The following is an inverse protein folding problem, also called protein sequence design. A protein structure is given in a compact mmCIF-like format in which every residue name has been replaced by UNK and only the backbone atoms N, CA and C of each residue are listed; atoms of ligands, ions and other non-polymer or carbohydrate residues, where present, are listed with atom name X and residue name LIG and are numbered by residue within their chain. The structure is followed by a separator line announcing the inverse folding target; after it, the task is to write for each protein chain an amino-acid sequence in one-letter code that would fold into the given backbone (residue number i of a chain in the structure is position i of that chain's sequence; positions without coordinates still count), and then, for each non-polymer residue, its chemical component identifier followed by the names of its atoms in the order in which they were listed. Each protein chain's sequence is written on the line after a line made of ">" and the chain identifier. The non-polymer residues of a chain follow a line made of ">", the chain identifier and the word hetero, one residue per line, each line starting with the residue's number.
data_IF_566109024500
#
_entry.id   IF_566109024500
#
_cell.length_a   1.000
_cell.length_b   1.000
_cell.length_c   1.000
_cell.angle_alpha   90.00
_cell.angle_beta   90.00
_cell.angle_gamma   90.00
#
_symmetry.space_group_name_H-M   'P 1'
#
loop_
_entity.id
_entity.type
_entity.pdbx_description
1 polymer ?
#
# COMPACT_ATOMS: atom_id res chain seq x y z
N UNK A 1 -44.43 -30.99 20.43
CA UNK A 1 -43.35 -30.16 19.42
C UNK A 1 -42.85 -28.60 20.45
N UNK A 2 -42.11 -28.84 20.87
CA UNK A 2 -41.35 -27.37 21.04
C UNK A 2 -40.03 -26.95 20.36
N UNK A 3 -40.73 -25.49 19.43
CA UNK A 3 -39.86 -25.22 18.53
C UNK A 3 -38.53 -24.76 19.70
N UNK A 4 -37.44 -24.56 19.74
CA UNK A 4 -36.46 -24.44 20.04
C UNK A 4 -35.69 -23.09 19.27
N UNK A 5 -36.34 -21.78 20.06
CA UNK A 5 -35.72 -20.71 19.62
C UNK A 5 -34.21 -20.53 19.82
N UNK A 6 -33.40 -20.71 18.60
CA UNK A 6 -31.80 -20.80 18.82
C UNK A 6 -31.75 -18.68 18.72
N UNK A 7 -32.17 -18.18 19.83
CA UNK A 7 -31.64 -16.91 19.36
C UNK A 7 -29.96 -16.76 19.47
N UNK A 8 -29.81 -16.57 18.05
CA UNK A 8 -28.40 -16.47 17.63
C UNK A 8 -27.66 -14.73 18.57
N UNK A 9 -27.29 -15.07 19.09
CA UNK A 9 -26.34 -13.62 19.79
C UNK A 9 -25.87 -13.39 19.37
N UNK A 10 -26.29 -12.15 18.47
CA UNK A 10 -24.81 -11.22 17.76
C UNK A 10 -24.07 -10.30 18.51
N UNK A 11 -22.95 -11.34 18.62
CA UNK A 11 -21.69 -10.53 19.37
C UNK A 11 -21.75 -9.34 18.69
N UNK A 12 -21.49 -7.94 19.01
CA UNK A 12 -21.43 -6.78 18.71
C UNK A 12 -19.54 -7.25 18.07
N UNK A 13 -18.91 -6.78 17.27
CA UNK A 13 -17.82 -7.13 17.29
C UNK A 13 -17.04 -6.51 17.70
N UNK A 14 -15.60 -6.87 18.40
CA UNK A 14 -14.86 -5.67 19.04
C UNK A 14 -14.32 -4.95 18.56
N UNK A 15 -14.14 -4.06 19.50
CA UNK A 15 -13.96 -2.45 19.13
C UNK A 15 -12.08 -2.63 18.04
N UNK A 16 -12.04 -1.78 17.02
CA UNK A 16 -9.96 -1.59 16.86
C UNK A 16 -9.49 -1.44 18.50
N UNK A 17 -8.87 -2.04 18.04
CA UNK A 17 -7.47 -2.01 19.40
C UNK A 17 -6.35 -1.04 18.40
N UNK A 18 -6.14 0.09 18.99
CA UNK A 18 -4.98 1.01 18.13
C UNK A 18 -3.48 0.91 19.19
N UNK A 19 -2.50 0.88 18.72
CA UNK A 19 -1.14 1.20 18.98
C UNK A 19 -0.31 1.43 18.31
N UNK A 20 0.62 2.75 18.91
CA UNK A 20 1.82 3.10 18.02
C UNK A 20 2.66 2.13 17.77
N UNK A 21 3.09 2.33 16.06
CA UNK A 21 3.65 1.98 15.52
C UNK A 21 5.67 2.25 16.06
N UNK A 22 5.53 3.47 16.01
CA UNK A 22 7.12 3.82 16.04
C UNK A 22 7.63 3.96 17.70
N UNK A 23 8.97 3.20 18.36
CA UNK A 23 9.05 3.60 19.75
C UNK A 23 9.28 4.70 19.77
N UNK A 24 9.85 5.61 19.13
CA UNK A 24 10.40 6.86 19.61
C UNK A 24 9.45 7.81 18.45
N UNK A 25 9.35 8.67 19.73
CA UNK A 25 8.43 10.07 19.05
C UNK A 25 8.97 11.33 18.65
N UNK A 26 9.95 10.99 18.66
CA UNK A 26 11.05 11.97 18.58
C UNK A 26 10.92 12.45 16.78
N UNK A 27 10.76 13.97 16.06
CA UNK A 27 10.78 14.09 14.75
C UNK A 27 8.91 13.63 14.31
N UNK A 28 8.87 13.52 12.64
CA UNK A 28 7.99 13.21 12.14
C UNK A 28 8.16 11.98 11.60
N UNK A 29 7.18 11.09 11.45
CA UNK A 29 6.37 9.87 11.13
C UNK A 29 5.49 9.77 10.22
N UNK A 30 5.56 10.09 8.80
CA UNK A 30 4.46 9.74 8.41
C UNK A 30 4.69 9.13 7.41
N UNK A 31 4.09 9.20 5.86
CA UNK A 31 3.72 7.79 4.83
C UNK A 31 3.93 6.98 4.99
N UNK A 32 2.67 6.27 5.77
CA UNK A 32 3.04 4.97 6.51
C UNK A 32 2.52 3.79 5.19
N UNK A 33 3.22 2.55 4.75
CA UNK A 33 2.30 1.48 4.05
C UNK A 33 2.43 0.45 5.09
N UNK A 34 1.95 -0.07 4.43
CA UNK A 34 1.26 -1.68 5.62
C UNK A 34 0.75 -2.99 4.62
N UNK A 35 1.72 -4.38 4.80
CA UNK A 35 1.16 -5.17 4.23
C UNK A 35 1.08 -6.74 5.35
N UNK A 36 0.01 -7.38 5.17
CA UNK A 36 -0.36 -8.06 5.77
C UNK A 36 -0.99 -9.36 4.80
N UNK A 37 -0.18 -10.76 5.66
CA UNK A 37 0.13 -12.02 5.38
C UNK A 37 -0.66 -13.42 5.57
N UNK A 38 -1.29 -14.55 5.10
CA UNK A 38 -2.12 -15.01 5.67
C UNK A 38 -1.30 -16.28 6.72
N UNK A 39 -0.14 -15.84 7.13
CA UNK A 39 0.47 -16.33 8.05
C UNK A 39 0.73 -15.66 9.63
N UNK A 40 -0.23 -14.16 9.35
CA UNK A 40 -0.45 -13.91 10.51
C UNK A 40 1.03 -12.15 10.90
N UNK A 41 1.66 -12.66 9.74
CA UNK A 41 2.83 -11.37 9.64
C UNK A 41 2.48 -9.76 9.56
N UNK A 42 2.77 -8.55 9.82
CA UNK A 42 2.30 -7.28 9.52
C UNK A 42 3.25 -6.60 9.32
N UNK A 43 3.65 -6.21 8.50
CA UNK A 43 4.85 -4.88 8.07
C UNK A 43 4.20 -3.96 8.23
N UNK A 44 4.68 -2.84 8.77
CA UNK A 44 4.51 -1.35 8.92
C UNK A 44 5.97 -0.40 8.12
N UNK A 45 5.88 0.46 7.42
CA UNK A 45 7.09 1.23 6.69
C UNK A 45 6.38 2.72 6.51
N UNK A 46 7.75 3.66 7.22
CA UNK A 46 7.45 4.74 6.91
C UNK A 46 8.72 5.78 7.28
N UNK A 47 8.13 7.40 6.52
CA UNK A 47 8.95 8.25 6.70
C UNK A 47 9.61 8.46 8.19
N UNK A 48 10.42 8.37 8.81
CA UNK A 48 11.32 9.11 10.27
C UNK A 48 12.26 10.21 9.98
N UNK A 49 12.21 11.02 10.85
CA UNK A 49 12.88 12.61 10.72
C UNK A 49 13.52 12.64 12.47
N UNK A 50 13.29 11.46 12.92
CA UNK A 50 13.45 11.14 14.58
C UNK A 50 15.03 11.78 14.65
N UNK A 51 15.92 11.52 13.56
CA UNK A 51 17.54 11.67 13.86
C UNK A 51 17.65 13.45 13.13
N UNK A 52 16.80 14.36 13.05
CA UNK A 52 16.67 15.70 12.88
C UNK A 52 16.16 16.64 13.76
N UNK A 53 16.78 17.88 13.97
CA UNK A 53 16.21 18.74 15.23
C UNK A 53 14.89 19.54 15.03
N UNK A 54 14.23 19.56 13.18
CA UNK A 54 13.33 20.52 13.28
C UNK A 54 12.05 19.87 12.97
N UNK A 55 10.74 19.64 13.11
CA UNK A 55 10.21 18.81 12.79
C UNK A 55 9.45 18.78 11.27
N UNK A 56 8.91 18.30 10.67
CA UNK A 56 8.89 18.25 8.93
C UNK A 56 10.32 18.37 8.58
N UNK A 57 11.60 17.71 8.57
CA UNK A 57 12.49 18.08 7.99
C UNK A 57 12.53 17.92 6.37
N UNK A 58 12.20 18.72 5.35
CA UNK A 58 11.69 18.37 4.29
C UNK A 58 13.07 17.89 3.22
N UNK A 59 13.87 17.47 3.97
CA UNK A 59 15.30 16.93 3.12
C UNK A 59 16.37 15.92 3.93
N UNK A 60 16.14 15.37 4.78
CA UNK A 60 16.67 14.25 5.92
C UNK A 60 15.08 13.52 6.37
N UNK A 61 14.76 12.74 5.88
CA UNK A 61 13.87 11.21 6.23
C UNK A 61 14.52 10.28 6.18
N UNK A 62 14.25 9.28 6.97
CA UNK A 62 14.77 7.71 6.93
C UNK A 62 13.47 6.83 6.99
N UNK A 63 13.85 5.50 5.89
CA UNK A 63 13.12 4.51 6.42
C UNK A 63 12.83 3.72 6.98
N UNK A 64 12.15 3.45 8.37
CA UNK A 64 12.25 2.44 8.67
C UNK A 64 11.23 1.53 8.63
N UNK A 65 10.97 0.19 9.36
CA UNK A 65 10.33 -0.60 9.28
C UNK A 65 9.84 -1.61 10.72
N UNK A 66 8.66 -1.78 10.52
CA UNK A 66 8.40 -2.66 11.79
C UNK A 66 7.72 -3.83 11.27
N UNK A 67 7.87 -4.93 11.96
CA UNK A 67 7.78 -6.64 12.05
C UNK A 67 6.80 -6.83 12.92
N UNK A 68 5.20 -7.15 12.66
CA UNK A 68 4.44 -8.18 13.70
C UNK A 68 4.43 -9.49 13.18
N UNK A 69 4.19 -10.16 14.41
CA UNK A 69 3.48 -11.84 14.20
C UNK A 69 2.25 -11.88 15.25
N UNK A 70 1.38 -12.05 14.41
CA UNK A 70 -0.23 -12.14 15.21
C UNK A 70 0.00 -10.78 16.63
N UNK A 71 0.05 -9.59 15.96
CA UNK A 71 0.14 -8.48 16.75
C UNK A 71 1.50 -8.04 17.68
N UNK A 72 2.00 -9.03 17.70
CA UNK A 72 3.40 -8.94 18.70
C UNK A 72 4.34 -8.33 17.72
N UNK A 73 5.32 -7.60 17.97
CA UNK A 73 5.89 -7.15 17.56
C UNK A 73 7.25 -7.62 17.48
N UNK A 74 7.92 -8.40 16.63
CA UNK A 74 9.62 -9.03 16.44
C UNK A 74 10.55 -7.96 16.48
N UNK A 75 10.45 -6.83 15.65
CA UNK A 75 11.77 -5.74 15.23
C UNK A 75 10.88 -4.64 15.34
N UNK A 76 11.57 -3.66 15.49
CA UNK A 76 11.57 -2.08 14.37
C UNK A 76 13.10 -1.68 14.28
N UNK A 77 13.34 -1.42 13.19
CA UNK A 77 14.77 -1.08 12.23
C UNK A 77 14.46 0.16 11.29
N UNK A 78 15.62 0.45 11.57
CA UNK A 78 16.04 1.59 10.35
C UNK A 78 17.13 0.91 8.88
N UNK A 79 16.20 0.82 7.64
CA UNK A 79 16.47 0.19 6.52
C UNK A 79 17.35 1.13 5.18
N UNK A 80 16.85 2.50 5.80
CA UNK A 80 18.24 3.34 4.70
C UNK A 80 19.09 3.91 5.51
N UNK A 81 20.18 3.78 4.23
CA UNK A 81 21.45 3.90 4.82
C UNK A 81 22.08 5.97 4.68
N UNK A 82 22.48 5.80 5.96
CA UNK A 82 22.90 7.86 6.12
C UNK A 82 23.79 7.97 4.80
N UNK A 83 23.69 8.83 4.42
CA UNK A 83 24.45 9.81 3.11
C UNK A 83 25.34 11.15 4.01
N UNK A 84 25.93 11.62 3.29
CA UNK A 84 26.41 12.98 3.76
C UNK A 84 25.47 14.18 2.55
N UNK A 85 25.01 15.42 3.48
CA UNK A 85 24.22 15.93 2.70
C UNK A 85 22.90 15.86 2.93
N UNK A 86 21.87 16.71 1.89
CA UNK A 86 20.92 16.77 1.59
C UNK A 86 20.23 15.94 1.06
N UNK A 87 19.93 14.54 1.15
CA UNK A 87 19.16 13.81 0.83
C UNK A 87 18.25 13.02 1.52
N UNK A 88 17.06 13.03 0.99
CA UNK A 88 15.87 12.28 1.44
C UNK A 88 15.62 10.63 0.85
N UNK A 89 15.25 9.98 2.48
CA UNK A 89 14.49 8.66 1.57
C UNK A 89 12.81 9.04 1.58
N UNK A 90 12.15 8.54 0.54
CA UNK A 90 10.91 9.38 0.44
C UNK A 90 10.21 8.12 -0.19
N UNK A 91 9.00 8.41 0.34
CA UNK A 91 7.77 7.35 -0.44
C UNK A 91 7.96 5.98 -0.10
N UNK A 92 8.02 5.53 0.95
CA UNK A 92 8.33 4.16 0.78
C UNK A 92 6.94 3.40 0.73
N UNK A 93 7.34 1.43 0.40
CA UNK A 93 5.74 0.86 0.34
C UNK A 93 6.42 -0.51 0.40
N UNK A 94 5.96 -1.14 1.10
CA UNK A 94 6.24 -2.48 1.12
C UNK A 94 5.23 -3.89 1.10
N UNK A 95 5.78 -5.09 0.77
CA UNK A 95 5.38 -6.05 0.38
C UNK A 95 6.02 -7.13 0.86
N UNK A 96 5.31 -7.88 1.91
CA UNK A 96 5.20 -8.99 2.39
C UNK A 96 4.84 -10.85 1.57
N UNK A 97 6.31 -11.23 1.58
CA UNK A 97 6.28 -12.66 1.39
C UNK A 97 5.43 -13.47 2.15
N UNK A 98 4.73 -14.71 1.91
CA UNK A 98 4.28 -15.81 3.28
C UNK A 98 4.72 -16.09 4.43
N UNK A 99 6.21 -16.30 4.40
CA UNK A 99 7.03 -16.25 5.48
C UNK A 99 7.49 -15.42 6.02
N UNK A 100 6.78 -14.38 6.01
CA UNK A 100 7.23 -13.21 6.95
C UNK A 100 8.50 -12.35 6.17
N UNK A 101 9.33 -12.49 5.03
CA UNK A 101 10.05 -11.30 4.96
C UNK A 101 9.22 -10.41 3.88
N UNK A 102 10.17 -9.53 3.73
CA UNK A 102 9.63 -8.48 3.67
C UNK A 102 10.52 -7.92 2.01
N UNK A 103 9.69 -7.19 0.90
CA UNK A 103 10.17 -6.27 0.60
C UNK A 103 9.85 -4.54 0.40
N UNK A 104 10.59 -3.78 0.30
CA UNK A 104 10.55 -2.42 0.83
C UNK A 104 11.11 -1.24 -0.35
N UNK A 105 10.44 -0.96 -1.02
CA UNK A 105 10.69 0.53 -1.61
C UNK A 105 10.43 1.85 -1.32
N UNK A 106 11.58 2.86 -1.88
CA UNK A 106 11.58 3.73 -1.47
C UNK A 106 12.39 5.16 -2.89
N UNK A 107 11.88 6.13 -3.11
CA UNK A 107 12.76 7.03 -3.89
C UNK A 107 13.93 7.45 -2.84
N UNK A 108 14.96 7.50 -3.62
CA UNK A 108 16.51 7.96 -2.74
C UNK A 108 17.34 8.69 -3.72
N UNK A 109 17.94 9.77 -3.53
CA UNK A 109 18.86 10.61 -3.73
C UNK A 109 20.45 10.61 -2.87
N UNK A 110 21.27 8.82 -3.33
CA UNK A 110 22.26 8.33 -2.32
C UNK A 110 23.60 9.08 -2.51
N UNK A 111 23.56 10.40 -3.71
CA UNK A 111 24.72 10.79 -4.28
C UNK A 111 24.37 12.70 -3.87
N UNK A 112 23.04 12.82 -3.50
CA UNK A 112 23.20 14.25 -3.53
C UNK A 112 22.55 15.08 -4.82
N UNK A 113 22.86 14.62 -6.25
CA UNK A 113 23.07 15.19 -7.34
C UNK A 113 21.55 15.43 -7.50
N UNK A 114 20.37 15.67 -6.92
CA UNK A 114 19.14 16.46 -7.41
C UNK A 114 18.31 15.20 -7.76
N UNK A 115 18.89 13.93 -8.69
CA UNK A 115 17.66 12.71 -9.32
C UNK A 115 18.10 11.32 -8.12
N UNK A 116 15.98 11.37 -7.88
CA UNK A 116 16.14 10.38 -7.36
C UNK A 116 15.78 9.14 -8.20
N UNK A 117 16.41 7.96 -7.22
CA UNK A 117 16.25 6.24 -7.77
C UNK A 117 15.30 5.83 -7.06
N UNK A 118 14.81 4.72 -7.76
CA UNK A 118 14.18 3.63 -6.62
C UNK A 118 15.11 2.76 -5.89
N UNK A 119 15.39 2.88 -4.79
CA UNK A 119 15.71 1.38 -3.39
C UNK A 119 15.26 0.25 -3.82
N UNK A 120 15.54 -0.33 -3.37
CA UNK A 120 15.26 -2.05 -2.89
C UNK A 120 15.90 -2.05 -2.10
N UNK A 121 15.15 -2.95 -0.74
CA UNK A 121 15.87 -3.92 0.38
C UNK A 121 14.93 -5.08 0.49
N UNK A 122 15.33 -5.99 0.57
CA UNK A 122 14.75 -7.71 1.28
C UNK A 122 15.31 -7.88 2.37
N UNK A 123 14.55 -8.03 3.57
CA UNK A 123 14.50 -8.38 4.94
C UNK A 123 13.88 -9.33 5.37
N UNK A 124 15.05 -10.43 5.81
CA UNK A 124 13.87 -11.30 6.65
C UNK A 124 13.26 -11.31 7.80
N UNK A 125 12.79 -12.28 7.84
CA UNK A 125 11.49 -12.47 9.31
C UNK A 125 12.46 -12.01 10.84
N UNK A 126 13.78 -11.84 10.85
CA UNK A 126 14.85 -11.76 11.77
C UNK A 126 15.57 -10.37 11.81
N UNK A 127 14.13 -9.53 10.49
CA UNK A 127 15.18 -7.88 11.21
C UNK A 127 16.57 -8.18 9.71
N UNK A 128 17.23 -8.75 9.66
CA UNK A 128 18.48 -8.94 8.61
C UNK A 128 18.13 -8.10 6.93
N UNK A 129 18.44 -7.49 6.73
CA UNK A 129 18.51 -7.11 5.31
C UNK A 129 19.67 -8.01 4.65
N UNK A 130 18.68 -8.98 3.65
CA UNK A 130 19.12 -10.07 3.01
C UNK A 130 19.34 -9.82 1.81
N UNK A 131 18.99 -8.27 1.30
CA UNK A 131 19.60 -8.05 -0.42
C UNK A 131 19.28 -6.33 -0.19
N UNK A 132 20.38 -5.87 -1.03
CA UNK A 132 19.87 -4.46 -1.63
C UNK A 132 20.26 -4.50 -2.87
N UNK A 133 19.32 -3.35 -3.71
CA UNK A 133 19.27 -3.24 -5.23
C UNK A 133 18.43 -1.64 -5.51
N UNK A 134 18.43 -1.81 -6.71
CA UNK A 134 17.75 -0.50 -7.68
C UNK A 134 16.71 -1.43 -7.79
N UNK A 135 15.57 -0.20 -8.69
CA UNK A 135 14.39 -1.30 -9.67
C UNK A 135 14.75 -0.42 -10.98
N UNK A 136 14.98 0.83 -10.72
CA UNK A 136 15.45 1.34 -12.71
C UNK A 136 16.66 1.04 -12.74
N UNK A 137 16.99 0.83 -14.15
CA UNK A 137 18.13 0.58 -14.81
C UNK A 137 19.10 1.81 -15.35
N UNK A 138 18.28 3.01 -15.46
CA UNK A 138 18.74 4.25 -15.62
C UNK A 138 18.79 4.95 -14.73
N UNK A 139 19.78 5.83 -14.38
CA UNK A 139 20.13 6.59 -12.90
C UNK A 139 19.47 8.37 -13.94
N UNK A 140 19.31 8.28 -15.04
CA UNK A 140 18.46 9.82 -14.95
C UNK A 140 17.66 10.01 -15.03
N UNK A 141 17.60 11.50 -14.69
CA UNK A 141 15.95 12.27 -14.38
C UNK A 141 15.68 11.78 -12.92
N UNK A 142 14.28 11.75 -12.61
CA UNK A 142 13.70 11.54 -11.61
C UNK A 142 12.89 10.46 -11.96
N UNK A 143 13.02 9.59 -10.26
CA UNK A 143 12.10 8.08 -10.47
C UNK A 143 11.29 8.38 -8.93
N UNK A 144 10.11 8.17 -8.81
CA UNK A 144 9.52 8.71 -7.86
C UNK A 144 7.95 7.87 -7.76
N UNK A 145 7.39 8.06 -6.37
CA UNK A 145 5.84 7.13 -6.24
C UNK A 145 6.65 5.57 -6.46
N UNK A 146 7.02 5.09 -5.76
CA UNK A 146 7.83 3.34 -6.11
C UNK A 146 6.11 3.02 -5.83
N UNK A 147 5.79 2.12 -6.09
CA UNK A 147 5.12 0.80 -5.07
C UNK A 147 5.25 -0.40 -5.72
N UNK A 148 5.41 -1.49 -4.02
CA UNK A 148 5.85 -2.87 -4.87
C UNK A 148 4.62 -4.07 -4.36
N UNK A 149 5.15 -5.14 -5.22
CA UNK A 149 3.68 -5.80 -4.86
C UNK A 149 4.53 -7.48 -4.41
N UNK A 150 4.87 -7.95 -4.09
CA UNK A 150 4.80 -9.20 -3.43
C UNK A 150 4.39 -10.67 -4.13
N UNK A 151 4.79 -11.28 -4.88
CA UNK A 151 4.50 -12.65 -5.39
C UNK A 151 4.17 -13.67 -3.53
N UNK A 152 3.19 -13.60 -3.34
CA UNK A 152 2.85 -14.66 -2.13
C UNK A 152 3.06 -15.93 -2.25
N UNK A 153 3.12 -16.86 -3.27
CA UNK A 153 3.64 -17.96 -3.07
C UNK A 153 5.33 -18.34 -3.79
N UNK A 154 5.62 -17.38 -4.63
CA UNK A 154 7.17 -17.53 -4.59
C UNK A 154 8.28 -16.32 -3.93
N UNK A 155 9.32 -16.54 -4.30
CA UNK A 155 10.53 -15.20 -3.84
C UNK A 155 10.45 -13.78 -4.77
N UNK A 156 9.45 -13.98 -5.92
CA UNK A 156 9.32 -13.13 -6.87
C UNK A 156 8.66 -12.05 -6.42
N UNK A 157 8.54 -10.63 -6.69
CA UNK A 157 8.09 -9.06 -6.70
C UNK A 157 8.15 -8.59 -8.09
N UNK A 158 7.48 -6.85 -8.10
CA UNK A 158 7.57 -6.36 -9.43
C UNK A 158 7.47 -5.35 -8.54
N UNK A 159 8.13 -4.11 -9.06
CA UNK A 159 8.13 -2.47 -8.54
C UNK A 159 7.43 -1.90 -9.50
N UNK A 160 7.34 -0.98 -9.59
CA UNK A 160 6.14 0.00 -10.26
C UNK A 160 6.75 1.48 -9.90
N UNK A 161 7.15 2.70 -10.50
CA UNK A 161 7.54 3.79 -10.42
C UNK A 161 6.83 4.78 -11.71
N UNK A 162 6.88 6.13 -11.12
CA UNK A 162 6.84 7.58 -11.87
C UNK A 162 8.02 7.50 -12.38
N UNK A 163 8.70 7.56 -13.95
CA UNK A 163 9.80 8.04 -14.33
C UNK A 163 9.46 9.36 -15.16
N UNK A 164 10.21 9.90 -15.07
CA UNK A 164 10.32 11.85 -15.35
C UNK A 164 11.78 12.02 -16.31
N UNK A 165 12.32 12.18 -17.20
CA UNK A 165 13.26 12.20 -18.44
C UNK A 165 13.10 13.66 -18.76
N UNK A 166 13.62 14.82 -18.20
CA UNK A 166 14.13 16.21 -18.31
C UNK A 166 12.92 16.33 -18.36
N UNK A 167 12.21 17.40 -19.87
CA UNK A 167 11.41 18.28 -19.66
C UNK A 167 9.73 16.81 -20.22
N UNK A 168 10.10 15.76 -20.44
CA UNK A 168 8.69 15.03 -21.20
C UNK A 168 8.14 14.53 -19.78
N UNK A 169 6.68 14.69 -20.14
CA UNK A 169 5.96 14.20 -19.39
C UNK A 169 6.34 12.77 -18.40
N UNK A 170 5.77 12.57 -17.59
CA UNK A 170 6.34 11.07 -16.81
C UNK A 170 5.98 10.22 -17.61
N UNK A 171 6.46 9.16 -17.55
CA UNK A 171 5.69 7.68 -17.56
C UNK A 171 6.07 6.53 -16.57
N UNK A 172 5.00 5.55 -16.10
CA UNK A 172 4.87 4.58 -15.53
C UNK A 172 6.00 3.22 -16.50
N UNK A 173 6.59 2.95 -15.44
CA UNK A 173 7.92 2.17 -15.64
C UNK A 173 7.73 1.03 -14.65
N UNK A 174 7.97 -0.43 -14.82
CA UNK A 174 8.17 -1.27 -13.94
C UNK A 174 8.97 -2.67 -14.19
N UNK A 175 9.36 -2.88 -13.26
CA UNK A 175 10.59 -4.15 -12.87
C UNK A 175 10.21 -5.31 -12.46
N UNK A 176 10.03 -6.09 -12.68
CA UNK A 176 10.22 -7.82 -12.11
C UNK A 176 11.46 -7.98 -11.90
N UNK A 177 11.11 -9.27 -10.74
CA UNK A 177 12.03 -9.75 -10.11
C UNK A 177 11.49 -11.09 -9.63
N UNK A 178 13.01 -12.45 -9.99
CA UNK A 178 12.63 -13.39 -9.43
C UNK A 178 13.25 -13.52 -7.83
N UNK A 179 13.78 -12.81 -7.31
CA UNK A 179 14.63 -11.89 -6.52
C UNK A 179 14.89 -10.82 -6.72
N UNK A 180 15.46 -10.51 -4.78
CA UNK A 180 16.73 -8.92 -4.84
C UNK A 180 17.84 -9.54 -5.75
N UNK A 181 18.33 -10.19 -6.48
CA UNK A 181 19.56 -10.28 -7.23
C UNK A 181 19.36 -10.28 -8.17
N UNK A 182 18.14 -11.19 -8.76
CA UNK A 182 17.19 -11.42 -10.67
C UNK A 182 16.34 -10.58 -10.72
N UNK A 183 16.96 -9.66 -11.57
CA UNK A 183 15.66 -8.94 -12.56
C UNK A 183 15.71 -9.70 -13.27
N UNK A 184 13.91 -9.90 -13.95
CA UNK A 184 13.79 -10.57 -15.10
C UNK A 184 13.59 -9.83 -16.12
N UNK A 185 13.06 -8.41 -15.94
CA UNK A 185 12.32 -7.25 -16.83
C UNK A 185 12.51 -6.11 -16.09
N UNK A 186 12.38 -4.95 -17.25
CA UNK A 186 12.15 -4.06 -16.98
C UNK A 186 11.35 -3.35 -18.33
N UNK A 187 10.00 -2.21 -18.24
CA UNK A 187 9.92 -1.95 -19.14
C UNK A 187 9.02 -0.62 -18.91
N UNK A 188 8.35 -0.01 -19.79
CA UNK A 188 7.18 1.13 -19.69
C UNK A 188 6.01 0.63 -20.04
N UNK A 189 4.73 0.58 -18.56
CA UNK A 189 3.43 0.05 -18.77
C UNK A 189 2.81 0.78 -19.86
N UNK A 190 2.63 1.97 -19.63
CA UNK A 190 1.76 3.29 -20.19
C UNK A 190 2.38 2.92 -21.55
N UNK A 191 1.32 3.61 -22.69
CA UNK A 191 0.96 3.96 -24.12
C UNK A 191 1.89 4.98 -24.66
N UNK A 192 2.02 5.61 -25.41
CA UNK A 192 2.75 6.84 -25.84
C UNK A 192 1.55 7.47 -25.67
N UNK A 193 2.12 8.85 -25.37
CA UNK A 193 1.36 10.48 -24.92
C UNK A 193 0.68 10.16 -23.43
N UNK A 194 -0.05 11.34 -23.34
CA UNK A 194 -0.88 11.97 -22.09
C UNK A 194 0.55 12.22 -21.10
N UNK A 195 0.02 12.41 -19.62
CA UNK A 195 0.74 12.35 -18.36
C UNK A 195 0.00 11.33 -17.83
N UNK A 196 1.12 10.81 -17.25
CA UNK A 196 0.95 9.05 -16.78
C UNK A 196 1.80 9.26 -15.14
N UNK A 197 1.14 8.95 -14.05
CA UNK A 197 1.85 9.45 -12.45
C UNK A 197 1.12 8.30 -11.82
N UNK A 198 1.89 8.12 -10.20
CA UNK A 198 1.48 7.92 -9.27
C UNK A 198 0.93 6.01 -9.56
N UNK A 199 1.71 5.43 -10.02
CA UNK A 199 1.77 4.07 -10.17
C UNK A 199 1.10 3.10 -8.69
N UNK A 200 0.47 2.39 -8.90
CA UNK A 200 0.70 1.28 -7.44
C UNK A 200 0.99 0.01 -8.33
N UNK A 201 0.87 -0.98 -7.89
CA UNK A 201 0.82 -2.85 -7.92
C UNK A 201 0.10 -3.63 -7.27
N UNK A 202 0.15 -4.37 -7.61
CA UNK A 202 -0.84 -5.88 -7.00
C UNK A 202 -0.11 -6.67 -7.75
N UNK A 203 0.31 -7.85 -6.78
CA UNK A 203 0.22 -9.55 -7.89
C UNK A 203 -0.42 -10.88 -6.20
N UNK A 204 -0.74 -11.61 -7.40
CA UNK A 204 -1.15 -12.75 -6.75
C UNK A 204 -0.27 -13.46 -7.24
N UNK A 205 -0.52 -15.30 -6.70
CA UNK A 205 0.17 -15.83 -6.88
C UNK A 205 0.87 -16.34 -8.03
N UNK A 206 0.00 -17.03 -9.28
CA UNK A 206 0.99 -16.07 -10.50
C UNK A 206 1.51 -15.17 -11.03
N UNK A 207 2.02 -14.26 -10.04
CA UNK A 207 3.26 -13.91 -10.42
C UNK A 207 2.89 -12.30 -11.50
N UNK A 208 1.70 -12.58 -11.77
CA UNK A 208 1.42 -10.99 -12.97
C UNK A 208 1.00 -10.21 -11.80
N UNK A 209 1.92 -9.17 -12.47
CA UNK A 209 1.96 -7.34 -12.14
C UNK A 209 0.56 -6.92 -12.48
N UNK A 210 0.01 -6.76 -11.71
CA UNK A 210 -1.19 -5.77 -11.77
C UNK A 210 -0.92 -4.34 -11.39
N UNK A 211 -0.70 -3.54 -12.45
CA UNK A 211 -0.48 -2.34 -12.66
C UNK A 211 -1.82 -1.08 -12.68
N UNK A 212 -1.96 -0.26 -11.53
CA UNK A 212 -2.89 1.24 -11.81
C UNK A 212 -1.95 2.32 -11.90
N UNK A 213 -2.37 3.13 -12.79
CA UNK A 213 -2.14 4.47 -12.60
C UNK A 213 -2.61 5.78 -13.09
N UNK A 214 -2.34 6.71 -12.82
CA UNK A 214 -3.13 8.32 -12.99
C UNK A 214 -2.20 8.19 -14.68
N UNK A 215 -3.61 8.36 -15.19
CA UNK A 215 -3.67 8.54 -17.10
C UNK A 215 -4.29 9.76 -17.55
N UNK A 216 -4.00 11.05 -17.34
CA UNK A 216 -4.46 12.16 -17.58
C UNK A 216 -5.73 12.25 -16.16
N UNK A 217 -7.05 12.43 -17.24
CA UNK A 217 -8.04 12.53 -16.12
C UNK A 217 -8.66 10.93 -15.97
N UNK A 218 -8.26 10.20 -16.08
CA UNK A 218 -8.43 8.92 -16.00
C UNK A 218 -7.36 8.01 -14.88
N UNK A 219 -8.34 6.78 -14.75
CA UNK A 219 -7.60 5.62 -14.14
C UNK A 219 -7.24 4.85 -15.14
N UNK A 220 -6.26 4.40 -15.77
CA UNK A 220 -5.67 3.33 -16.40
C UNK A 220 -4.76 2.07 -15.53
N UNK A 221 -5.38 0.82 -16.19
CA UNK A 221 -4.68 -0.54 -15.59
C UNK A 221 -3.86 -1.38 -16.85
N UNK A 222 -3.08 -1.88 -16.68
CA UNK A 222 -1.98 -3.24 -17.41
C UNK A 222 -1.87 -4.59 -16.44
N UNK A 223 -1.73 -5.69 -17.09
CA UNK A 223 -1.60 -6.54 -16.28
C UNK A 223 -0.13 -7.30 -17.02
N UNK A 224 0.61 -7.96 -16.62
CA UNK A 224 1.62 -8.32 -16.99
C UNK A 224 2.29 -9.62 -16.67
N UNK A 225 2.61 -10.21 -17.49
CA UNK A 225 3.60 -11.80 -17.01
C UNK A 225 4.66 -11.77 -15.98
N UNK A 226 4.39 -12.52 -15.30
CA UNK A 226 6.07 -12.64 -14.60
C UNK A 226 7.40 -12.49 -15.18
N UNK A 227 7.26 -12.48 -16.85
CA UNK A 227 8.34 -12.47 -17.73
C UNK A 227 8.55 -11.20 -17.96
N UNK A 228 7.34 -9.91 -17.65
CA UNK A 228 6.76 -8.66 -18.71
C UNK A 228 6.20 -8.76 -20.23
N UNK A 229 5.60 -9.67 -20.16
CA UNK A 229 4.31 -10.06 -21.13
C UNK A 229 3.21 -9.73 -21.38
N UNK A 230 2.43 -8.70 -21.84
CA UNK A 230 1.44 -8.21 -22.24
C UNK A 230 0.30 -9.62 -21.61
N UNK A 231 -0.58 -9.59 -20.20
CA UNK A 231 -1.62 -10.31 -20.15
C UNK A 231 -3.12 -9.29 -20.98
N UNK A 232 -2.96 -8.25 -20.12
CA UNK A 232 -3.84 -7.45 -20.13
C UNK A 232 -3.51 -6.35 -21.08
N UNK A 233 -3.86 -6.09 -22.04
CA UNK A 233 -3.51 -4.63 -22.51
C UNK A 233 -3.96 -3.20 -21.84
N UNK A 234 -3.37 -1.92 -21.62
CA UNK A 234 -3.81 -0.98 -21.22
C UNK A 234 -5.37 -0.67 -21.40
N UNK A 235 -6.13 -0.81 -20.33
CA UNK A 235 -7.40 -0.46 -20.32
C UNK A 235 -8.03 0.57 -19.20
N UNK A 236 -9.05 1.53 -19.42
CA UNK A 236 -9.73 2.35 -18.85
C UNK A 236 -10.24 1.83 -17.49
N UNK A 237 -10.21 2.32 -16.11
CA UNK A 237 -10.89 1.85 -14.99
C UNK A 237 -11.77 2.50 -14.75
N UNK A 238 -11.91 4.11 -15.07
CA UNK A 238 -12.70 5.16 -14.58
C UNK A 238 -12.02 6.23 -14.62
N UNK A 239 -12.68 7.56 -14.56
CA UNK A 239 -12.46 9.06 -14.51
C UNK A 239 -12.10 8.94 -12.90
N UNK A 240 -10.52 9.67 -13.12
CA UNK A 240 -10.16 10.32 -11.40
C UNK A 240 -8.65 10.22 -11.56
N UNK A 241 -8.07 10.17 -10.15
CA UNK A 241 -6.69 10.36 -9.56
C UNK A 241 -6.93 9.82 -8.38
N UNK A 242 -5.38 9.27 -8.05
CA UNK A 242 -4.75 8.46 -6.86
C UNK A 242 -5.50 7.53 -6.53
N UNK A 243 -5.38 6.18 -7.97
CA UNK A 243 -5.94 5.27 -7.36
C UNK A 243 -4.89 4.07 -6.58
N UNK A 244 -5.40 3.16 -5.96
CA UNK A 244 -4.99 2.06 -5.34
C UNK A 244 -5.64 1.18 -5.43
N UNK A 245 -4.57 -0.06 -5.34
CA UNK A 245 -4.77 -1.63 -5.73
C UNK A 245 -4.41 -2.45 -4.98
N UNK A 246 -5.20 -3.59 -4.60
CA UNK A 246 -4.79 -4.81 -3.90
C UNK A 246 -5.22 -5.78 -4.87
N UNK A 247 -4.21 -7.00 -4.44
CA UNK A 247 -5.00 -8.63 -5.07
C UNK A 247 -4.98 -9.54 -4.16
N UNK A 248 -5.58 -10.37 -4.39
CA UNK A 248 -5.64 -11.81 -3.46
C UNK A 248 -4.53 -13.11 -4.05
N UNK A 249 -4.77 -13.76 -3.36
CA UNK A 249 -4.02 -14.95 -3.75
C UNK A 249 -4.22 -15.50 -5.30
N UNK A 250 -5.51 -15.75 -5.84
CA UNK A 250 -5.63 -16.02 -6.76
C UNK A 250 -5.29 -15.13 -7.91
N UNK A 251 -5.47 -13.79 -7.87
CA UNK A 251 -5.04 -12.68 -8.57
C UNK A 251 -6.44 -12.16 -9.37
N UNK A 252 -7.35 -12.42 -8.21
CA UNK A 252 -8.55 -11.46 -8.33
C UNK A 252 -7.58 -9.92 -7.67
N UNK A 253 -8.65 -9.03 -7.97
CA UNK A 253 -7.83 -7.58 -7.72
C UNK A 253 -9.06 -6.35 -7.52
N UNK A 254 -9.13 -5.62 -6.83
CA UNK A 254 -9.84 -4.58 -6.03
C UNK A 254 -9.20 -3.24 -6.59
N UNK A 255 -9.87 -2.20 -7.58
CA UNK A 255 -8.66 -0.72 -7.81
C UNK A 255 -10.20 0.32 -6.95
N UNK A 256 -8.88 1.18 -5.86
CA UNK A 256 -9.87 2.43 -5.28
C UNK A 256 -9.43 3.64 -6.23
N UNK A 257 -10.03 4.93 -6.24
CA UNK A 257 -10.11 6.00 -6.76
C UNK A 257 -10.72 7.09 -6.53
N UNK A 258 -10.14 8.30 -6.64
CA UNK A 258 -10.90 9.55 -6.04
C UNK A 258 -11.44 9.97 -7.16
N UNK A 259 -12.79 10.38 -7.11
CA UNK A 259 -13.66 11.03 -8.11
C UNK A 259 -15.06 10.93 -7.50
N UNK A 260 -15.08 12.56 -7.08
CA UNK A 260 -16.26 13.24 -6.45
C UNK A 260 -16.75 12.18 -5.06
N UNK A 261 -15.28 12.22 -4.40
CA UNK A 261 -15.43 10.83 -3.14
C UNK A 261 -14.71 9.90 -3.79
N UNK A 262 -14.64 8.66 -2.67
CA UNK A 262 -13.89 7.78 -3.92
C UNK A 262 -15.03 6.58 -4.25
N UNK A 263 -14.00 6.27 -5.34
CA UNK A 263 -14.83 4.99 -6.15
C UNK A 263 -14.01 3.45 -5.58
N UNK A 264 -14.71 2.50 -5.99
CA UNK A 264 -13.89 1.45 -5.89
C UNK A 264 -14.93 -0.01 -6.98
N UNK A 265 -13.81 -0.88 -7.60
CA UNK A 265 -14.51 -1.79 -7.94
C UNK A 265 -13.62 -3.04 -8.04
N UNK A 266 -13.87 -4.54 -7.96
CA UNK A 266 -13.41 -5.64 -8.06
C UNK A 266 -13.50 -5.74 -9.70
N UNK A 267 -12.27 -6.68 -9.96
CA UNK A 267 -11.98 -7.41 -11.02
C UNK A 267 -12.18 -9.09 -11.11
N UNK A 268 -11.34 -9.78 -11.63
CA UNK A 268 -11.51 -11.26 -11.77
C UNK A 268 -9.94 -11.33 -12.11
N UNK A 269 -8.82 -11.84 -11.73
CA UNK A 269 -7.49 -12.29 -12.72
C UNK A 269 -6.90 -11.91 -13.78
N UNK A 270 -8.51 -11.96 -14.55
CA UNK A 270 -8.30 -11.39 -16.34
C UNK A 270 -8.54 -10.26 -15.76
N UNK A 271 -8.81 -9.47 -15.44
CA UNK A 271 -9.58 -8.37 -15.20
C UNK A 271 -11.02 -7.94 -16.01
N UNK A 272 -11.68 -8.79 -15.91
CA UNK A 272 -12.98 -8.46 -15.70
C UNK A 272 -13.44 -8.15 -14.79
N UNK A 273 -14.50 -6.99 -15.01
CA UNK A 273 -15.03 -5.97 -13.55
C UNK A 273 -16.14 -7.34 -12.96
N UNK A 274 -16.29 -7.23 -11.93
CA UNK A 274 -17.10 -7.89 -10.90
C UNK A 274 -18.29 -7.09 -10.53
N UNK A 275 -19.71 -7.05 -10.95
CA UNK A 275 -20.65 -6.05 -10.28
C UNK A 275 -19.95 -4.59 -10.47
N UNK A 276 -21.14 -3.74 -9.65
CA UNK A 276 -20.83 -2.35 -9.97
C UNK A 276 -19.94 -1.79 -9.14
N UNK A 277 -19.72 -0.15 -9.71
CA UNK A 277 -18.49 0.54 -8.35
C UNK A 277 -19.07 0.93 -7.41
N UNK A 278 -18.68 0.37 -6.49
CA UNK A 278 -18.88 0.83 -5.26
C UNK A 278 -18.58 2.59 -4.46
N UNK A 279 -19.06 3.19 -3.67
CA UNK A 279 -19.00 4.73 -3.30
C UNK A 279 -18.77 4.73 -2.20
N UNK A 280 -17.61 5.58 -1.69
CA UNK A 280 -17.63 5.95 -0.32
C UNK A 280 -17.38 7.33 -0.26
N UNK A 281 -17.44 8.36 0.94
CA UNK A 281 -16.81 9.64 1.25
C UNK A 281 -15.34 9.70 1.44
N UNK A 282 -14.43 10.43 1.51
CA UNK A 282 -13.34 10.97 2.13
C UNK A 282 -12.19 11.28 0.79
N UNK A 283 -11.38 11.56 0.74
CA UNK A 283 -9.97 11.34 -0.19
C UNK A 283 -8.52 10.13 -0.05
N UNK A 284 -7.92 10.46 -0.17
CA UNK A 284 -6.46 9.35 -0.23
C UNK A 284 -7.04 7.64 -0.03
N UNK A 285 -7.51 6.91 -1.58
CA UNK A 285 -8.07 6.05 -0.84
C UNK A 285 -6.84 5.27 -1.17
N UNK A 286 -6.96 4.03 0.36
CA UNK A 286 -6.39 2.63 0.13
C UNK A 286 -7.38 2.08 0.43
N UNK A 287 -6.80 0.52 -0.51
CA UNK A 287 -7.97 -0.71 -0.58
C UNK A 287 -7.45 -1.82 -0.25
N UNK A 288 -7.72 -2.78 0.09
CA UNK A 288 -7.03 -4.70 0.31
C UNK A 288 -8.69 -5.04 -0.26
N UNK A 289 -7.65 -6.52 -0.43
CA UNK A 289 -9.02 -7.44 -0.43
C UNK A 289 -8.44 -9.17 -0.11
N UNK A 290 -9.47 -9.81 0.14
CA UNK A 290 -9.26 -10.71 1.04
C UNK A 290 -9.69 -12.10 0.22
N UNK A 291 -8.92 -13.39 0.15
CA UNK A 291 -9.13 -14.51 -0.56
C UNK A 291 -10.78 -14.88 -1.15
N UNK A 292 -12.06 -14.43 -0.16
CA UNK A 292 -13.18 -14.60 -0.27
C UNK A 292 -13.61 -13.56 -0.89
N UNK A 293 -13.09 -12.40 -1.48
CA UNK A 293 -13.10 -11.87 -2.11
C UNK A 293 -13.93 -10.15 -1.54
N UNK A 294 -13.76 -10.09 0.17
CA UNK A 294 -14.35 -8.58 0.64
C UNK A 294 -13.20 -7.95 0.44
N UNK A 295 -13.99 -6.67 0.52
CA UNK A 295 -12.88 -5.87 0.14
C UNK A 295 -13.06 -4.31 0.97
N UNK A 296 -11.40 -3.93 1.86
CA UNK A 296 -11.90 -3.16 2.85
C UNK A 296 -10.83 -1.70 2.08
N UNK A 297 -11.87 -0.27 1.97
CA UNK A 297 -11.28 0.67 1.52
C UNK A 297 -11.15 1.77 2.57
N UNK A 298 -9.81 2.17 2.96
CA UNK A 298 -9.84 3.18 3.83
C UNK A 298 -9.53 4.75 2.63
N UNK A 299 -10.05 5.73 3.61
CA UNK A 299 -9.99 6.89 3.18
C UNK A 299 -9.90 8.21 4.31
N UNK A 300 -9.09 8.70 3.83
CA UNK A 300 -9.44 10.62 4.74
C UNK A 300 -10.28 11.27 4.17
N UNK A 301 -10.77 11.63 5.59
CA UNK A 301 -12.20 12.73 5.56
C UNK A 301 -11.65 13.70 6.44
N UNK A 302 -11.72 14.79 6.01
CA UNK A 302 -11.52 16.04 6.62
C UNK A 302 -10.59 15.77 8.03
N UNK A 303 -10.67 15.35 9.04
CA UNK A 303 -10.08 15.07 9.89
C UNK A 303 -9.32 13.80 10.72
N UNK A 304 -10.12 12.47 9.98
CA UNK A 304 -10.29 11.48 10.32
C UNK A 304 -9.89 10.49 9.01
N UNK A 305 -9.67 9.51 9.23
CA UNK A 305 -9.18 8.05 8.99
C UNK A 305 -10.66 7.02 8.99
N UNK A 306 -11.39 6.55 7.98
CA UNK A 306 -12.54 5.81 7.73
C UNK A 306 -12.00 4.41 7.14
N UNK A 307 -12.67 3.25 7.24
CA UNK A 307 -12.64 2.32 6.89
C UNK A 307 -13.53 1.64 6.42
N UNK A 308 -14.08 1.13 5.21
CA UNK A 308 -15.48 1.03 4.40
C UNK A 308 -14.99 -0.58 3.83
N UNK A 309 -16.16 -1.47 4.16
CA UNK A 309 -16.13 -2.97 3.61
C UNK A 309 -17.21 -3.00 2.92
N UNK A 310 -16.92 -4.01 1.61
CA UNK A 310 -17.85 -3.96 0.87
C UNK A 310 -17.87 -5.44 -0.01
N UNK A 311 -18.51 -6.04 -0.37
CA UNK A 311 -18.50 -7.24 -1.26
C UNK A 311 -18.14 -7.18 -2.66
N UNK A 312 -17.97 -7.80 -2.99
CA UNK A 312 -17.17 -7.89 -4.28
C UNK A 312 -18.01 -7.56 -5.74
N UNK A 313 -19.16 -7.50 -5.63
CA UNK A 313 -19.93 -6.71 -6.46
C UNK A 313 -20.74 -5.19 -6.06
N UNK A 314 -19.78 -4.70 -5.43
CA UNK A 314 -19.98 -3.21 -4.70
C UNK A 314 -20.94 -3.14 -3.61
N UNK A 315 -21.83 -3.99 -3.04
CA UNK A 315 -22.71 -3.90 -2.42
C UNK A 315 -22.66 -4.35 -1.20
N UNK A 316 -22.68 -3.53 -0.13
CA UNK A 316 -22.56 -3.51 1.32
C UNK A 316 -23.15 -4.75 1.86
N UNK A 317 -22.44 -5.75 2.91
CA UNK A 317 -22.87 -6.83 3.15
C UNK A 317 -24.21 -7.05 3.64
N UNK A 318 -25.00 -6.59 3.37
CA UNK A 318 -26.53 -6.19 3.82
C UNK A 318 -26.79 -5.42 5.13
N UNK A 319 -25.91 -4.74 5.39
CA UNK A 319 -25.67 -3.92 6.61
C UNK A 319 -24.82 -2.50 5.90
N UNK A 320 -25.20 -1.04 6.08
CA UNK A 320 -24.18 -0.28 5.81
C UNK A 320 -22.98 -0.25 5.94
N UNK A 321 -22.34 0.08 5.27
CA UNK A 321 -20.73 0.27 5.27
C UNK A 321 -20.31 0.35 6.61
N UNK A 322 -19.58 -0.30 7.55
CA UNK A 322 -19.04 -0.22 8.84
C UNK A 322 -18.18 0.73 8.80
N UNK A 323 -18.39 2.21 8.62
CA UNK A 323 -17.92 3.51 8.84
C UNK A 323 -16.87 3.00 10.45
N UNK A 324 -15.84 2.64 10.48
CA UNK A 324 -14.81 3.00 11.72
C UNK A 324 -14.28 4.24 11.26
N UNK A 325 -14.80 5.26 11.79
CA UNK A 325 -13.79 6.42 12.50
C UNK A 325 -13.03 6.09 13.38
N UNK A 326 -11.42 6.43 12.96
CA UNK A 326 -10.72 6.34 14.09
C UNK A 326 -10.75 8.14 14.71
N UNK A 327 -12.02 7.20 16.26
CA UNK A 327 -11.83 8.79 16.42
C UNK A 327 -10.92 9.14 17.92
N UNK A 328 -9.98 9.59 17.82
CA UNK A 328 -9.25 10.10 18.44
C UNK A 328 -9.65 11.32 18.50
N UNK A 329 -10.49 11.96 19.42
CA UNK A 329 -10.89 13.62 19.55
C UNK A 329 -10.21 14.77 19.11
N UNK A 330 -9.16 14.40 19.32
CA UNK A 330 -7.62 15.83 19.14
C UNK A 330 -6.58 15.25 17.98
N UNK A 331 -6.53 16.19 17.28
CA UNK A 331 -5.62 15.96 15.93
C UNK A 331 -6.14 15.96 14.26
N UNK A 332 -5.34 15.69 13.85
CA UNK A 332 -5.34 15.36 12.26
C UNK A 332 -5.27 14.17 12.25
N UNK A 333 -6.04 13.17 11.78
CA UNK A 333 -5.92 11.65 11.19
C UNK A 333 -5.68 11.96 9.51
N UNK A 334 -4.49 11.65 9.41
CA UNK A 334 -4.45 11.54 7.52
C UNK A 334 -3.40 10.19 7.38
N UNK A 335 -3.05 10.37 5.76
CA UNK A 335 -1.97 9.58 5.13
C UNK A 335 -2.71 8.09 5.37
N UNK A 336 -3.69 7.80 5.47
CA UNK A 336 -4.07 6.07 5.73
C UNK A 336 -3.48 4.96 4.64
N UNK A 337 -3.22 3.90 5.45
CA UNK A 337 -2.88 2.53 4.35
C UNK A 337 -4.08 1.57 5.05
N UNK A 338 -3.56 0.75 4.34
CA UNK A 338 -4.85 -0.66 4.68
C UNK A 338 -4.25 -1.92 4.07
N UNK A 339 -3.97 -2.92 4.83
CA UNK A 339 -3.48 -3.94 4.63
C UNK A 339 -4.75 -4.78 4.96
N UNK A 340 -4.97 -6.42 4.23
CA UNK A 340 -5.96 -7.43 4.08
C UNK A 340 -5.38 -8.40 4.43
N UNK A 341 -5.64 -9.36 5.01
CA UNK A 341 -4.72 -10.98 4.74
C UNK A 341 -6.02 -11.67 3.83
N UNK A 342 -5.53 -12.59 4.08
CA UNK A 342 -6.32 -13.64 3.11
C UNK A 342 -7.59 -14.25 3.64
N UNK A 343 -7.64 -13.64 4.77
CA UNK A 343 -8.69 -14.79 6.13
C UNK A 343 -9.74 -13.27 6.24
N UNK A 344 -9.45 -11.93 5.48
CA UNK A 344 -9.83 -11.10 5.95
C UNK A 344 -9.91 -10.22 7.23
N UNK A 345 -8.92 -9.95 7.82
CA UNK A 345 -8.25 -9.67 8.54
C UNK A 345 -8.32 -8.26 8.19
N UNK A 346 -8.77 -7.06 8.95
CA UNK A 346 -7.84 -5.71 8.53
C UNK A 346 -7.45 -4.99 9.24
N UNK A 347 -6.37 -4.93 8.57
CA UNK A 347 -5.21 -3.65 9.85
C UNK A 347 -4.92 -2.20 8.70
N UNK A 348 -5.48 -1.48 9.65
CA UNK A 348 -5.10 -0.01 9.24
C UNK A 348 -4.47 0.61 9.46
N UNK A 349 -3.26 1.72 9.37
CA UNK A 349 -2.23 2.51 9.51
C UNK A 349 -3.02 3.82 9.25
N UNK A 350 -2.12 5.16 9.82
CA UNK A 350 -2.70 6.13 9.69
C UNK A 350 -1.62 7.18 10.40
N UNK A 351 -1.20 9.10 10.27
CA UNK A 351 -0.87 9.40 11.40
C UNK A 351 -1.42 9.94 11.89
N UNK A 352 -1.06 10.71 12.75
CA UNK A 352 -1.75 11.37 14.28
C UNK A 352 -0.67 12.30 15.19
N UNK A 353 -0.86 13.36 14.96
CA UNK A 353 -0.25 14.42 16.19
C UNK A 353 -1.15 14.17 17.35
N UNK A 354 -1.40 12.78 18.30
CA UNK A 354 -2.50 12.89 19.26
C UNK A 354 -2.19 13.45 20.65
N UNK A 355 -0.50 13.41 20.61
CA UNK A 355 -0.29 14.04 21.89
C UNK A 355 0.04 15.54 21.65
N UNK A 356 -0.37 16.26 21.04
CA UNK A 356 -0.23 17.29 20.75
C UNK A 356 1.08 18.04 20.67
N UNK A 357 2.23 17.32 20.38
CA UNK A 357 3.61 17.84 20.07
C UNK A 357 4.28 18.49 19.13
N UNK A 358 3.04 18.38 18.13
CA UNK A 358 3.67 18.93 16.99
C UNK A 358 4.22 18.42 15.92
N UNK A 359 4.53 16.95 16.51
CA UNK A 359 5.16 15.60 15.38
C UNK A 359 3.78 14.68 15.18
N UNK A 360 4.14 13.34 14.14
CA UNK A 360 3.27 13.16 13.75
C UNK A 360 3.78 12.02 13.94
N UNK A 361 2.78 10.62 14.39
CA UNK A 361 2.93 9.44 14.64
C UNK A 361 2.43 8.39 14.63
N UNK A 362 2.70 7.18 13.98
CA UNK A 362 2.30 6.10 13.29
C UNK A 362 1.93 5.37 14.18
N UNK A 363 0.09 5.29 14.04
CA UNK A 363 -1.15 4.31 14.80
C UNK A 363 -1.36 2.90 13.80
N UNK A 364 -1.67 1.66 14.58
CA UNK A 364 -2.08 1.04 14.00
C UNK A 364 -3.01 0.32 14.73
N UNK A 365 -4.03 0.25 13.48
CA UNK A 365 -5.47 -0.27 14.38
C UNK A 365 -5.55 -1.47 13.80
N UNK A 366 -6.27 -2.22 14.63
CA UNK A 366 -6.62 -4.28 14.26
C UNK A 366 -7.96 -4.25 15.25
N UNK A 367 -8.96 -5.40 14.63
CA UNK A 367 -9.65 -6.15 14.95
C UNK A 367 -11.28 -5.60 14.00
N UNK A 368 -11.11 -4.92 13.01
CA UNK A 368 -12.17 -4.95 12.07
C UNK A 368 -11.61 -6.33 10.80
N UNK A 369 -12.62 -7.06 10.48
CA UNK A 369 -12.47 -7.82 9.62
C UNK A 369 -13.40 -7.46 8.10
N UNK A 370 -13.00 -7.78 6.90
CA UNK A 370 -13.91 -7.76 5.91
C UNK A 370 -14.80 -9.33 6.18
N UNK A 371 -15.11 -10.02 6.98
CA UNK A 371 -15.80 -11.27 6.95
C UNK A 371 -16.71 -11.34 7.92
N UNK A 372 -16.54 -10.22 9.25
CA UNK A 372 -17.48 -10.62 10.75
C UNK A 372 -18.92 -9.47 10.07
N UNK A 373 -19.73 -10.43 9.76
CA UNK A 373 -21.40 -10.58 9.65
C UNK A 373 -22.01 -10.59 10.10
#
# INVERSE_FOLDING_TARGET
>A
MKTLLIASLLLAPAPMTWSTVNTDSTGDQDNASVSATRNGYTAVVWEDDRDTATPEDPIHSDVWIRLYKEGTSLYEKKLSTGGTGNWRHWQPDVSLHEDGSAVVVWSEDPDGNGFYNIAVRSVSVAGTVSGSGTANASADGQQYFPSVAADPDTGGFAVTWEDKQGTNPPTVRVSGFASISSKTYEAQVNNAGGTHAKPQAAMGAAGNAIVVWEADANIARKILTPSGGVKQAQTTTGQGKRPAVAANFNGDFAVAWEQSGVKSQSFTAAGAARGNAASTTGSDPQIGIDDQLGVAVTTAETQDVHTSVYNPDGTTTGRPPRQLTVSNATGRQDEPAVGVDPWGRVTVVYTDDNDGNGFDQIYLGTGLSTQAW
#
